data_IF_482460991194
#
_entry.id   IF_482460991194
#
_cell.length_a   1.000
_cell.length_b   1.000
_cell.length_c   1.000
_cell.angle_alpha   90.00
_cell.angle_beta   90.00
_cell.angle_gamma   90.00
#
_symmetry.space_group_name_H-M   'P 1'
#
loop_
_entity.id
_entity.type
_entity.pdbx_description
1 polymer ?
#
# COMPACT_ATOMS: atom_id res chain seq x y z
N UNK A 1 26.07 14.52 -39.25
CA UNK A 1 25.54 13.69 -39.32
C UNK A 1 24.55 13.26 -38.00
N UNK A 2 23.23 12.55 -38.04
CA UNK A 2 22.15 12.77 -37.00
C UNK A 2 21.94 11.03 -36.85
N UNK A 3 22.53 10.47 -35.55
CA UNK A 3 21.87 9.62 -35.36
C UNK A 3 20.42 9.36 -35.38
N UNK A 4 20.24 8.82 -36.05
CA UNK A 4 18.45 8.11 -35.57
C UNK A 4 18.79 6.65 -34.68
N UNK A 5 18.49 7.62 -33.40
CA UNK A 5 17.64 6.10 -32.80
C UNK A 5 16.61 5.46 -32.96
N UNK A 6 16.63 4.70 -33.75
CA UNK A 6 15.52 3.58 -34.29
C UNK A 6 14.95 3.09 -32.82
N UNK A 7 13.31 3.71 -32.57
CA UNK A 7 12.52 3.33 -31.80
C UNK A 7 11.57 2.11 -32.26
N UNK A 8 12.23 0.58 -32.10
CA UNK A 8 11.29 -0.60 -32.58
C UNK A 8 10.52 -0.50 -31.76
N UNK A 9 9.07 -0.26 -32.07
CA UNK A 9 8.15 -0.03 -31.43
C UNK A 9 7.51 -1.64 -31.51
N UNK A 10 7.50 -2.75 -30.13
CA UNK A 10 7.03 -3.85 -30.87
C UNK A 10 5.33 -3.93 -30.85
N UNK A 11 5.06 -4.60 -31.42
CA UNK A 11 3.84 -5.22 -32.03
C UNK A 11 2.66 -5.77 -30.29
N UNK A 12 1.89 -5.20 -29.62
CA UNK A 12 1.05 -6.20 -29.05
C UNK A 12 0.83 -7.40 -29.59
N UNK A 13 1.46 -8.40 -28.68
CA UNK A 13 1.09 -9.76 -29.57
C UNK A 13 -0.62 -9.86 -28.46
N UNK A 14 -1.42 -10.84 -29.64
CA UNK A 14 -2.24 -11.49 -29.77
C UNK A 14 -2.34 -12.51 -28.44
N UNK A 15 -3.27 -12.17 -27.62
CA UNK A 15 -3.30 -12.95 -25.88
C UNK A 15 -4.25 -14.45 -26.52
N UNK A 16 -3.74 -15.44 -27.00
CA UNK A 16 -4.59 -16.63 -27.06
C UNK A 16 -4.16 -17.20 -25.79
N UNK A 17 -5.65 -17.57 -25.28
CA UNK A 17 -5.53 -18.76 -24.42
C UNK A 17 -4.97 -19.22 -23.02
N UNK A 18 -3.50 -19.31 -23.23
CA UNK A 18 -2.88 -18.95 -21.68
C UNK A 18 -2.63 -17.57 -21.83
N UNK A 19 -2.87 -16.84 -20.46
CA UNK A 19 -2.48 -15.67 -19.58
C UNK A 19 -1.07 -15.91 -19.18
N UNK A 20 0.07 -15.99 -20.30
CA UNK A 20 1.48 -15.25 -20.07
C UNK A 20 1.51 -14.12 -19.14
N UNK A 21 1.72 -14.29 -18.09
CA UNK A 21 2.15 -13.32 -17.30
C UNK A 21 3.68 -12.47 -17.29
N UNK A 22 2.89 -11.70 -18.26
CA UNK A 22 4.66 -10.38 -18.71
C UNK A 22 4.59 -9.52 -17.67
N UNK A 23 6.06 -9.43 -16.71
CA UNK A 23 6.51 -8.72 -16.13
C UNK A 23 7.02 -7.70 -17.21
N UNK A 24 6.68 -6.31 -17.08
CA UNK A 24 7.67 -5.01 -17.11
C UNK A 24 7.62 -4.27 -16.16
N UNK A 25 9.06 -3.74 -15.83
CA UNK A 25 9.63 -3.23 -15.02
C UNK A 25 10.29 -1.64 -15.96
N UNK A 26 10.05 -0.70 -15.14
CA UNK A 26 10.40 0.45 -15.56
C UNK A 26 11.48 1.17 -14.68
N UNK A 27 12.75 1.04 -14.75
CA UNK A 27 13.66 1.97 -14.05
C UNK A 27 13.82 3.57 -14.28
N UNK A 28 14.29 4.39 -13.52
CA UNK A 28 14.42 5.91 -13.36
C UNK A 28 14.22 6.74 -12.74
N UNK A 29 15.14 7.71 -12.02
CA UNK A 29 14.80 8.37 -11.45
C UNK A 29 14.03 9.38 -11.45
N UNK A 30 13.61 10.28 -10.15
CA UNK A 30 12.54 10.92 -10.46
C UNK A 30 12.56 12.06 -11.77
N UNK A 31 11.05 12.14 -12.26
CA UNK A 31 10.96 13.55 -12.98
C UNK A 31 11.21 12.82 -14.97
N UNK A 32 11.46 11.44 -15.14
CA UNK A 32 11.95 10.60 -16.07
C UNK A 32 10.78 9.87 -16.61
N UNK A 33 9.63 10.56 -16.59
CA UNK A 33 8.50 10.17 -17.15
C UNK A 33 7.55 8.65 -16.77
N UNK A 34 8.15 7.88 -15.84
CA UNK A 34 8.02 6.62 -15.78
C UNK A 34 5.99 6.94 -15.45
N UNK A 35 5.88 7.56 -14.28
CA UNK A 35 4.09 7.32 -14.72
C UNK A 35 3.49 7.74 -16.00
N UNK A 36 3.92 8.48 -17.03
CA UNK A 36 4.05 8.70 -18.52
C UNK A 36 3.87 7.72 -19.15
N UNK A 37 4.88 6.75 -19.16
CA UNK A 37 5.03 5.30 -20.03
C UNK A 37 3.76 4.49 -19.43
N UNK A 38 3.73 4.44 -17.88
CA UNK A 38 2.82 4.01 -17.40
C UNK A 38 0.88 4.03 -17.84
N UNK A 39 0.73 5.54 -18.20
CA UNK A 39 -0.71 5.40 -19.06
C UNK A 39 -0.12 5.40 -19.92
N UNK A 40 0.62 5.15 -21.01
CA UNK A 40 1.03 4.76 -22.04
C UNK A 40 0.71 3.67 -22.73
N UNK A 41 1.01 2.56 -21.31
CA UNK A 41 0.35 1.37 -20.91
C UNK A 41 -0.98 0.83 -21.48
N UNK A 42 -1.94 1.59 -20.35
CA UNK A 42 -3.16 1.96 -20.13
C UNK A 42 -3.55 2.15 -21.42
N UNK A 43 -3.56 3.07 -22.71
CA UNK A 43 -3.45 3.95 -23.37
C UNK A 43 -3.27 1.94 -24.61
N UNK A 44 -2.63 1.87 -24.56
CA UNK A 44 -2.40 0.74 -25.39
C UNK A 44 -4.02 -0.36 -24.79
N UNK A 45 -3.72 -0.95 -24.12
CA UNK A 45 -4.65 -1.77 -23.38
C UNK A 45 -5.87 -1.07 -23.46
N UNK A 46 -6.44 -0.03 -23.53
CA UNK A 46 -7.46 0.61 -23.94
C UNK A 46 -8.08 0.41 -25.84
N UNK A 47 -6.85 0.79 -26.26
CA UNK A 47 -6.82 1.00 -28.01
C UNK A 47 -7.08 -0.87 -28.17
N UNK A 48 -6.51 -2.01 -27.37
CA UNK A 48 -6.53 -3.37 -27.68
C UNK A 48 -8.19 -3.56 -27.37
N UNK A 49 -9.43 -2.52 -27.03
CA UNK A 49 -10.69 -2.98 -26.23
C UNK A 49 -10.46 -3.40 -24.99
N UNK A 50 -9.15 -3.42 -24.11
CA UNK A 50 -9.52 -3.76 -22.34
C UNK A 50 -10.12 -2.74 -22.03
N UNK A 51 -11.73 -2.93 -21.29
CA UNK A 51 -12.34 -2.10 -20.28
C UNK A 51 -11.50 -1.26 -19.36
N UNK A 52 -11.63 -0.37 -18.99
CA UNK A 52 -10.93 0.50 -18.13
C UNK A 52 -11.15 0.11 -16.93
N UNK A 53 -12.55 -0.45 -16.48
CA UNK A 53 -12.80 -1.22 -15.18
C UNK A 53 -12.25 -2.31 -14.82
N UNK A 54 -11.30 -2.87 -15.55
CA UNK A 54 -10.11 -3.93 -15.35
C UNK A 54 -8.97 -3.77 -15.60
N UNK A 55 -8.73 -2.39 -15.98
CA UNK A 55 -7.21 -1.78 -15.19
C UNK A 55 -7.22 -1.16 -14.09
N UNK A 56 -6.16 -1.79 -13.05
CA UNK A 56 -5.67 -1.33 -12.29
C UNK A 56 -4.19 -0.26 -12.12
N UNK A 57 -4.40 0.86 -11.67
CA UNK A 57 -3.64 1.92 -11.22
C UNK A 57 -2.74 1.90 -9.80
N UNK A 58 -2.00 1.73 -9.44
CA UNK A 58 -2.03 1.27 -7.75
C UNK A 58 -0.46 2.20 -7.39
N UNK A 59 -0.43 2.90 -6.30
CA UNK A 59 0.51 3.71 -6.18
C UNK A 59 0.62 3.61 -4.39
N UNK A 60 1.76 4.08 -4.04
CA UNK A 60 1.74 3.70 -2.23
C UNK A 60 1.25 5.16 -1.35
N UNK A 61 0.93 6.31 -2.37
CA UNK A 61 1.14 7.53 -1.65
C UNK A 61 -0.06 8.22 -2.50
N UNK A 62 -1.15 8.66 -1.40
CA UNK A 62 -2.64 9.50 -2.00
C UNK A 62 -1.95 10.87 -2.74
N UNK A 63 -0.96 11.16 -2.89
CA UNK A 63 -0.97 12.13 -3.97
C UNK A 63 -0.39 11.42 -5.09
N UNK A 64 0.22 9.95 -5.12
CA UNK A 64 0.91 9.69 -6.81
C UNK A 64 -0.11 9.21 -7.24
N UNK A 65 -1.36 8.75 -6.48
CA UNK A 65 -2.78 8.15 -6.93
C UNK A 65 -3.27 9.05 -7.13
N UNK A 66 -3.78 10.25 -6.62
CA UNK A 66 -4.37 11.53 -7.30
C UNK A 66 -4.13 12.34 -8.47
N UNK A 67 -3.12 12.44 -8.61
CA UNK A 67 -2.09 12.81 -9.54
C UNK A 67 -2.10 11.63 -10.98
N UNK A 68 -2.14 10.47 -10.80
CA UNK A 68 -2.11 9.11 -11.84
C UNK A 68 -3.74 9.46 -12.23
N UNK A 69 -4.63 9.60 -11.84
CA UNK A 69 -6.17 9.52 -11.34
C UNK A 69 -6.28 10.97 -12.96
N UNK A 70 -6.29 12.45 -12.27
CA UNK A 70 -6.23 13.16 -12.74
C UNK A 70 -5.47 12.98 -14.21
N UNK A 71 -4.58 12.79 -14.38
CA UNK A 71 -3.99 12.61 -15.86
C UNK A 71 -4.76 11.52 -16.52
N UNK A 72 -4.81 10.32 -16.01
CA UNK A 72 -6.34 9.70 -16.55
C UNK A 72 -7.28 9.98 -17.34
N UNK A 73 -8.00 10.90 -16.55
CA UNK A 73 -9.30 11.51 -16.84
C UNK A 73 -8.99 12.24 -17.74
N UNK A 74 -7.87 13.46 -17.56
CA UNK A 74 -7.69 14.49 -18.80
C UNK A 74 -7.00 13.71 -20.13
N UNK A 75 -6.19 12.54 -20.16
CA UNK A 75 -5.75 11.52 -21.18
C UNK A 75 -6.63 10.74 -21.65
N UNK A 76 -7.88 10.33 -20.87
CA UNK A 76 -8.86 9.43 -21.89
C UNK A 76 -10.02 10.09 -22.00
N UNK A 77 -10.07 11.02 -21.33
CA UNK A 77 -11.77 11.92 -20.99
C UNK A 77 -12.74 11.10 -19.95
N UNK A 78 -12.39 10.38 -19.22
CA UNK A 78 -12.48 9.44 -18.29
C UNK A 78 -13.28 10.35 -16.83
N UNK A 79 -14.30 10.21 -16.35
CA UNK A 79 -14.96 10.53 -15.20
C UNK A 79 -13.63 9.21 -14.12
N UNK A 80 -13.76 10.01 -12.88
CA UNK A 80 -13.49 9.46 -12.08
C UNK A 80 -14.13 8.18 -11.36
N UNK A 81 -15.58 8.17 -11.49
CA UNK A 81 -16.43 7.24 -11.57
C UNK A 81 -15.70 5.83 -12.26
N UNK A 82 -15.42 6.40 -13.93
CA UNK A 82 -14.91 5.04 -14.71
C UNK A 82 -13.91 4.84 -14.41
N UNK A 83 -12.91 5.17 -13.38
CA UNK A 83 -11.72 4.75 -13.32
C UNK A 83 -11.41 4.21 -11.87
N UNK A 84 -12.10 3.11 -10.83
CA UNK A 84 -12.24 2.62 -9.99
C UNK A 84 -11.39 2.29 -9.44
N UNK A 85 -9.87 1.73 -9.95
CA UNK A 85 -9.09 1.37 -9.71
C UNK A 85 -7.39 2.04 -9.63
N UNK A 86 -8.11 3.27 -9.86
CA UNK A 86 -6.95 4.30 -10.29
C UNK A 86 -6.66 4.66 -8.39
N UNK A 87 -5.73 4.20 -7.56
CA UNK A 87 -5.55 4.30 -6.15
C UNK A 87 -4.24 3.64 -5.38
N UNK A 88 -4.69 4.01 -4.31
CA UNK A 88 -3.37 3.17 -3.19
C UNK A 88 -4.25 1.97 -3.00
N UNK A 89 -2.51 1.53 -2.77
CA UNK A 89 -3.24 -0.30 -2.12
C UNK A 89 -3.70 -0.18 -1.11
N UNK A 90 -3.89 0.17 -0.23
CA UNK A 90 -4.12 0.49 1.02
C UNK A 90 -5.65 0.66 0.96
N UNK A 91 -5.79 2.02 0.01
CA UNK A 91 -7.36 1.32 -0.23
C UNK A 91 -8.51 0.65 -1.13
N UNK A 92 -7.06 0.03 -2.20
CA UNK A 92 -8.15 -1.31 -2.67
C UNK A 92 -8.27 -2.37 -2.03
N UNK A 93 -7.25 -2.74 -0.72
CA UNK A 93 -7.02 -3.55 0.29
C UNK A 93 -8.74 -3.34 1.01
N UNK A 94 -8.60 -2.49 1.48
CA UNK A 94 -9.90 -1.87 2.10
C UNK A 94 -11.53 -2.13 1.54
N UNK A 95 -11.17 -1.90 0.36
CA UNK A 95 -12.20 -1.97 -0.81
C UNK A 95 -12.66 -3.59 -1.15
N UNK A 96 -11.41 -3.96 -1.19
CA UNK A 96 -11.50 -5.94 -1.35
C UNK A 96 -12.36 -6.76 0.26
N UNK A 97 -11.42 -6.13 1.34
CA UNK A 97 -12.09 -6.67 2.69
C UNK A 97 -13.66 -6.12 3.01
N UNK A 98 -14.03 -5.39 2.54
CA UNK A 98 -15.17 -4.67 2.41
C UNK A 98 -15.37 -3.25 4.10
N UNK A 99 -13.85 -3.32 4.57
CA UNK A 99 -13.74 -2.30 5.87
C UNK A 99 -13.98 -1.21 5.63
N UNK A 100 -14.46 -0.60 7.12
CA UNK A 100 -15.10 0.38 6.82
C UNK A 100 -13.62 1.53 7.75
N UNK A 101 -14.02 2.53 8.11
CA UNK A 101 -12.65 3.28 8.60
C UNK A 101 -12.86 3.12 9.89
N UNK A 102 -14.26 3.15 10.44
CA UNK A 102 -14.67 3.00 11.89
C UNK A 102 -13.79 1.77 12.59
N UNK A 103 -13.84 0.40 11.39
CA UNK A 103 -13.24 -0.61 11.93
C UNK A 103 -11.67 -0.90 11.92
N UNK A 104 -11.17 0.40 12.19
CA UNK A 104 -9.14 0.42 11.71
C UNK A 104 -9.15 1.07 13.05
N UNK A 105 -8.24 0.59 14.00
CA UNK A 105 -7.69 1.49 14.92
C UNK A 105 -7.40 2.84 14.66
N UNK A 106 -7.63 4.12 15.25
CA UNK A 106 -7.05 5.58 15.12
C UNK A 106 -6.16 5.96 16.31
N UNK A 107 -6.01 6.86 16.09
CA UNK A 107 -4.80 7.60 17.41
C UNK A 107 -5.63 7.33 18.99
N UNK A 108 -7.53 7.71 18.83
CA UNK A 108 -7.69 7.38 20.15
C UNK A 108 -8.02 6.45 20.70
N UNK A 109 -8.23 5.56 19.73
CA UNK A 109 -8.12 3.86 19.87
C UNK A 109 -6.57 3.15 20.48
N UNK A 110 -5.75 3.70 20.08
CA UNK A 110 -4.51 2.92 20.77
C UNK A 110 -4.28 4.05 21.87
N UNK A 111 -4.71 5.02 22.03
CA UNK A 111 -4.00 5.83 23.54
C UNK A 111 -4.91 4.87 24.50
N UNK A 112 -6.66 4.63 23.89
CA UNK A 112 -7.68 3.84 25.13
C UNK A 112 -6.74 2.65 24.84
N UNK A 113 -6.42 2.02 24.32
CA UNK A 113 -5.61 0.36 24.90
C UNK A 113 -4.79 0.81 25.67
N UNK A 114 -3.51 1.60 25.59
CA UNK A 114 -2.77 2.11 25.97
C UNK A 114 -2.91 2.53 27.67
N UNK A 115 -3.88 2.82 27.74
CA UNK A 115 -4.95 3.27 29.08
C UNK A 115 -4.97 2.11 29.82
N UNK A 116 -5.93 1.27 29.41
CA UNK A 116 -6.60 0.15 29.17
C UNK A 116 -5.23 -0.73 30.12
N UNK A 117 -4.41 -0.87 28.95
CA UNK A 117 -3.32 -2.03 29.28
C UNK A 117 -1.81 -1.32 30.47
N UNK A 118 -2.12 -0.32 30.56
CA UNK A 118 -1.18 0.48 31.59
C UNK A 118 0.18 0.84 31.12
N UNK A 119 0.01 1.01 29.92
CA UNK A 119 1.45 1.51 29.02
C UNK A 119 1.07 2.44 28.54
N UNK A 120 1.91 3.75 28.69
CA UNK A 120 1.78 5.13 27.60
C UNK A 120 1.87 4.63 26.21
N UNK A 121 1.12 5.30 25.31
CA UNK A 121 1.16 5.13 24.13
C UNK A 121 1.01 6.73 23.35
N UNK A 122 2.42 7.13 22.94
CA UNK A 122 2.52 8.24 22.44
C UNK A 122 2.17 7.83 21.19
N UNK A 123 1.18 8.62 20.16
CA UNK A 123 0.99 8.99 18.92
C UNK A 123 1.44 9.75 18.00
N UNK A 124 2.59 9.76 17.25
CA UNK A 124 2.44 10.66 16.59
C UNK A 124 1.75 10.61 15.13
N UNK A 125 1.50 11.54 14.71
CA UNK A 125 1.18 11.90 13.04
C UNK A 125 2.67 12.39 12.18
N UNK A 126 3.11 11.47 11.36
CA UNK A 126 4.27 11.89 10.65
C UNK A 126 3.68 12.56 8.98
N UNK A 127 3.67 13.58 8.86
CA UNK A 127 3.05 13.91 7.64
C UNK A 127 4.10 13.75 6.18
N UNK A 128 4.15 12.10 6.28
CA UNK A 128 4.86 11.85 5.22
C UNK A 128 3.84 11.52 3.49
N UNK A 129 2.83 11.58 4.08
CA UNK A 129 1.43 11.50 2.70
C UNK A 129 0.56 10.16 3.21
N UNK A 130 1.66 9.25 3.71
CA UNK A 130 0.77 7.77 3.55
C UNK A 130 -0.06 7.75 4.66
N UNK A 131 0.23 8.22 6.07
CA UNK A 131 -0.86 8.39 7.02
C UNK A 131 -0.67 6.91 7.77
N UNK A 132 1.04 6.49 7.96
CA UNK A 132 0.82 5.49 8.64
C UNK A 132 1.56 5.71 10.36
N UNK A 133 0.86 5.09 10.82
CA UNK A 133 0.88 4.93 12.53
C UNK A 133 2.24 4.76 12.79
N UNK A 134 2.96 5.91 13.53
CA UNK A 134 4.45 5.16 13.74
C UNK A 134 4.00 5.60 15.41
N UNK A 135 4.34 4.80 16.17
CA UNK A 135 4.20 4.77 17.79
C UNK A 135 5.74 4.70 18.73
N UNK A 136 5.96 5.33 19.66
CA UNK A 136 7.51 5.75 20.04
C UNK A 136 7.53 4.19 21.14
N UNK A 137 6.11 3.49 21.39
CA UNK A 137 6.11 2.77 22.03
C UNK A 137 6.89 1.22 21.33
N UNK A 138 7.94 0.84 22.17
CA UNK A 138 8.67 -0.46 21.06
C UNK A 138 7.59 -1.47 21.01
N UNK A 139 6.92 -1.98 22.35
CA UNK A 139 6.18 -3.42 22.12
C UNK A 139 5.39 -3.40 21.44
N UNK A 140 4.35 -1.98 20.61
CA UNK A 140 3.61 -1.90 19.57
C UNK A 140 4.71 -2.34 18.44
N UNK A 141 5.51 -1.76 18.56
CA UNK A 141 6.33 -1.78 16.91
C UNK A 141 7.40 -3.06 16.54
N UNK A 142 7.40 -3.88 17.76
CA UNK A 142 7.17 -5.21 17.78
C UNK A 142 6.50 -5.90 17.21
N UNK A 143 5.32 -6.44 18.09
CA UNK A 143 4.36 -6.39 17.50
C UNK A 143 3.44 -6.38 16.03
N UNK A 144 3.72 -4.95 15.36
CA UNK A 144 3.46 -4.35 14.44
C UNK A 144 4.57 -4.97 13.13
N UNK A 145 5.86 -5.27 13.60
CA UNK A 145 6.74 -6.11 13.07
C UNK A 145 6.51 -7.34 12.63
N UNK A 146 6.25 -8.06 13.74
CA UNK A 146 5.88 -9.59 13.70
C UNK A 146 4.92 -9.63 12.62
N UNK A 147 3.64 -8.79 12.70
CA UNK A 147 2.47 -8.92 11.66
C UNK A 147 3.30 -9.00 10.35
N UNK A 148 3.71 -8.16 9.97
CA UNK A 148 3.94 -7.62 8.59
C UNK A 148 4.87 -9.07 8.09
N UNK A 149 5.30 -9.43 8.69
CA UNK A 149 6.81 -10.19 8.46
C UNK A 149 5.81 -12.02 8.42
N UNK A 150 4.73 -12.25 9.27
CA UNK A 150 3.61 -12.66 9.21
C UNK A 150 4.00 -14.13 9.99
N UNK A 151 4.27 -13.60 11.12
CA UNK A 151 5.57 -14.58 12.37
C UNK A 151 4.41 -14.15 14.12
N UNK A 152 5.34 -14.91 14.46
CA UNK A 152 4.58 -15.11 15.69
C UNK A 152 5.48 -13.99 16.48
N UNK A 153 5.29 -13.31 17.31
CA UNK A 153 5.67 -12.29 17.85
C UNK A 153 6.53 -12.48 18.75
N UNK A 154 6.61 -13.85 19.61
CA UNK A 154 7.77 -14.77 20.10
C UNK A 154 9.15 -15.12 19.88
N UNK A 155 9.00 -15.85 18.13
CA UNK A 155 9.65 -15.98 17.42
C UNK A 155 10.84 -14.87 16.54
N UNK A 156 10.26 -13.19 17.03
CA UNK A 156 10.96 -11.96 16.36
C UNK A 156 11.68 -11.52 18.00
N UNK A 157 10.95 -11.91 18.41
CA UNK A 157 11.57 -11.07 19.79
C UNK A 157 12.93 -12.46 20.44
N UNK A 158 12.66 -13.68 19.95
CA UNK A 158 14.00 -14.68 20.52
C UNK A 158 15.39 -14.31 19.42
N UNK A 159 14.74 -13.65 18.22
CA UNK A 159 15.89 -13.21 17.47
C UNK A 159 17.00 -11.91 18.11
N UNK A 160 16.62 -11.53 19.57
CA UNK A 160 17.26 -10.64 19.67
C UNK A 160 17.23 -9.18 19.09
N UNK A 161 16.37 -8.68 17.47
CA UNK A 161 16.17 -7.92 17.50
C UNK A 161 15.32 -6.50 17.86
N UNK A 162 15.64 -6.75 19.13
CA UNK A 162 14.63 -5.27 20.12
C UNK A 162 15.30 -4.61 21.33
N UNK A 163 15.30 -4.05 21.61
CA UNK A 163 15.72 -3.31 22.73
C UNK A 163 16.20 -4.04 24.47
N UNK A 164 16.82 -4.12 24.93
CA UNK A 164 16.54 -5.01 26.49
C UNK A 164 15.39 -4.53 27.46
N UNK A 165 15.35 -3.11 27.19
CA UNK A 165 13.89 -3.21 27.84
C UNK A 165 12.63 -4.21 27.76
N UNK A 166 12.69 -4.84 26.84
CA UNK A 166 10.90 -5.45 26.54
C UNK A 166 11.07 -6.86 27.32
N UNK A 167 10.07 -6.57 27.88
CA UNK A 167 9.85 -8.05 28.63
C UNK A 167 8.83 -9.11 27.62
N UNK A 168 9.60 -10.37 27.98
CA UNK A 168 8.77 -10.95 26.95
C UNK A 168 7.43 -11.43 27.33
N UNK A 169 7.23 -11.60 28.34
CA UNK A 169 5.56 -12.51 28.97
C UNK A 169 4.46 -10.89 28.75
N UNK A 170 4.90 -9.77 28.94
CA UNK A 170 4.57 -8.80 28.59
C UNK A 170 4.36 -7.96 27.26
N UNK A 171 5.19 -8.24 26.40
CA UNK A 171 4.75 -8.25 25.15
C UNK A 171 3.98 -9.34 24.74
N UNK A 172 3.79 -10.51 25.34
CA UNK A 172 3.06 -11.61 24.51
C UNK A 172 1.65 -11.36 25.10
N UNK A 173 1.42 -10.80 26.17
CA UNK A 173 0.36 -10.39 26.83
C UNK A 173 -0.34 -8.78 26.21
N UNK A 174 0.61 -8.11 25.41
CA UNK A 174 -0.05 -7.06 24.45
C UNK A 174 -0.66 -7.38 23.58
N UNK A 175 0.52 -8.45 22.71
CA UNK A 175 -0.18 -8.90 21.73
C UNK A 175 -1.18 -9.59 21.73
N UNK A 176 -1.77 -10.23 22.77
CA UNK A 176 -2.95 -11.02 22.72
C UNK A 176 -4.16 -9.87 23.12
N UNK A 177 -3.91 -8.87 23.69
CA UNK A 177 -5.23 -7.77 24.01
C UNK A 177 -4.94 -6.63 23.14
N UNK A 178 -3.88 -6.61 22.12
CA UNK A 178 -4.07 -5.78 20.98
C UNK A 178 -4.94 -6.56 20.07
N UNK A 179 -4.93 -8.06 19.89
CA UNK A 179 -5.64 -8.44 19.11
C UNK A 179 -7.45 -8.83 19.30
N UNK A 180 -7.32 -9.31 20.32
CA UNK A 180 -8.47 -9.20 21.52
C UNK A 180 -9.62 -7.57 21.21
N UNK A 181 -8.55 -6.23 21.35
CA UNK A 181 -9.52 -5.19 21.62
C UNK A 181 -9.96 -4.77 20.05
N UNK A 182 -8.93 -5.06 18.93
CA UNK A 182 -9.05 -5.34 17.37
C UNK A 182 -10.63 -5.90 16.98
N UNK A 183 -10.74 -7.05 17.42
CA UNK A 183 -11.85 -8.21 17.14
C UNK A 183 -12.82 -7.40 18.11
N UNK A 184 -13.01 -6.68 18.63
CA UNK A 184 -13.85 -5.91 19.07
C UNK A 184 -14.80 -4.96 18.74
N UNK A 185 -13.94 -4.23 17.96
CA UNK A 185 -13.92 -3.27 17.39
C UNK A 185 -14.95 -3.07 15.88
#
# INVERSE_FOLDING_TARGET
KSDEKNKTRDKPREISGDAVLMKTIILGPPGTGKTTTLLDLVDDFLRSGTDIKKIGYFSFTKKAAWEATRRAEEKFMLDYKDIPYFRTLHSLAFRMLGAKKETVMDHADYRDFGLKCGIPIKTAWYQDGNGTFNSDNEYLRLINKARVLEMPVLDLYDRNEHSMDIERDLLYLLDQELKRYKEEK
#
